data_IF_249195081220
#
_entry.id   IF_249195081220
#
_cell.length_a   1.000
_cell.length_b   1.000
_cell.length_c   1.000
_cell.angle_alpha   90.00
_cell.angle_beta   90.00
_cell.angle_gamma   90.00
#
_symmetry.space_group_name_H-M   'P 1'
#
loop_
_entity.id
_entity.type
_entity.pdbx_description
1 polymer ?
#
# COMPACT_ATOMS: atom_id res chain seq x y z
N UNK A 1 -14.08 -20.01 -3.33
CA UNK A 1 -14.51 -18.82 -2.07
C UNK A 1 -14.14 -17.66 -2.16
N UNK A 2 -14.57 -16.38 -1.49
CA UNK A 2 -13.72 -15.45 -1.02
C UNK A 2 -13.38 -14.72 0.74
N UNK A 3 -12.02 -14.81 0.95
CA UNK A 3 -11.34 -14.86 1.73
C UNK A 3 -10.35 -13.33 1.68
N UNK A 4 -10.50 -12.50 2.82
CA UNK A 4 -9.83 -11.59 3.06
C UNK A 4 -9.01 -11.77 4.36
N UNK A 5 -7.95 -11.38 4.58
CA UNK A 5 -6.68 -11.69 5.42
C UNK A 5 -5.82 -10.36 5.78
N UNK A 6 -5.80 -10.08 6.76
CA UNK A 6 -4.99 -9.02 7.15
C UNK A 6 -4.43 -9.57 8.11
N UNK A 7 -2.83 -9.72 7.58
CA UNK A 7 -1.78 -9.60 8.90
C UNK A 7 -1.20 -11.25 8.25
N UNK A 8 -0.50 -11.98 8.99
CA UNK A 8 -0.21 -11.66 10.64
C UNK A 8 0.79 -10.62 10.23
N UNK A 9 1.00 -9.75 11.55
CA UNK A 9 1.70 -8.64 11.53
C UNK A 9 1.89 -8.45 13.01
N UNK A 10 3.02 -8.38 13.92
CA UNK A 10 2.99 -8.26 15.17
C UNK A 10 3.53 -6.43 15.20
N UNK A 11 4.02 -5.96 14.08
CA UNK A 11 4.80 -4.69 14.18
C UNK A 11 3.67 -3.52 13.65
N UNK A 12 2.48 -4.22 13.00
CA UNK A 12 1.50 -3.19 13.05
C UNK A 12 0.89 -2.29 13.79
N UNK A 13 0.60 -1.31 14.19
CA UNK A 13 0.45 -0.32 15.33
C UNK A 13 -1.25 -1.66 15.43
N UNK A 14 -1.17 -1.62 17.05
CA UNK A 14 -2.59 -2.46 17.21
C UNK A 14 -2.41 -4.06 17.09
N UNK A 15 -1.39 -4.59 15.95
CA UNK A 15 -1.15 -6.08 15.67
C UNK A 15 -3.00 -6.17 14.56
N UNK A 16 -2.36 -6.46 13.14
CA UNK A 16 -3.33 -6.29 12.16
C UNK A 16 -3.24 -8.26 11.97
N UNK A 17 -4.30 -8.52 12.87
CA UNK A 17 -4.74 -9.83 12.24
C UNK A 17 -6.21 -10.15 12.61
N UNK A 18 -6.49 -10.02 11.40
CA UNK A 18 -8.24 -9.86 10.97
C UNK A 18 -8.12 -11.00 9.72
N UNK A 19 -9.54 -11.68 9.66
CA UNK A 19 -10.10 -12.52 8.74
C UNK A 19 -11.69 -12.18 8.47
N UNK A 20 -11.51 -12.55 7.36
CA UNK A 20 -13.22 -12.64 6.87
C UNK A 20 -13.33 -13.24 5.77
N UNK A 21 -13.92 -14.55 6.00
CA UNK A 21 -14.86 -15.82 4.89
C UNK A 21 -16.24 -15.06 4.70
N UNK A 22 -16.29 -15.20 3.07
CA UNK A 22 -17.83 -15.53 2.57
C UNK A 22 -18.53 -13.99 3.38
N UNK A 23 -18.00 -13.11 2.53
CA UNK A 23 -18.75 -12.28 2.00
C UNK A 23 -20.51 -12.15 2.46
N UNK A 24 -21.14 -10.90 2.77
CA UNK A 24 -22.96 -11.58 2.67
C UNK A 24 -23.27 -10.52 1.17
N UNK A 25 -22.37 -9.78 0.86
CA UNK A 25 -22.51 -9.12 -0.19
C UNK A 25 -21.12 -8.62 -0.99
N UNK A 26 -21.38 -8.84 -2.31
CA UNK A 26 -20.14 -8.37 -3.25
C UNK A 26 -20.60 -7.21 -3.97
N UNK A 27 -19.69 -6.27 -4.28
CA UNK A 27 -19.67 -5.50 -5.50
C UNK A 27 -18.65 -5.19 -6.15
N UNK A 28 -18.24 -5.12 -7.68
CA UNK A 28 -17.86 -5.04 -8.17
C UNK A 28 -17.75 -3.90 -9.62
N UNK A 29 -16.70 -2.64 -9.21
CA UNK A 29 -16.71 -1.60 -10.49
C UNK A 29 -15.45 -2.04 -11.33
N UNK A 30 -16.56 -2.46 -12.74
CA UNK A 30 -15.77 -2.66 -13.83
C UNK A 30 -15.41 -1.14 -14.87
N UNK A 31 -16.40 -0.34 -14.49
CA UNK A 31 -16.17 1.01 -15.69
C UNK A 31 -15.87 2.18 -14.39
N UNK A 32 -15.08 3.54 -14.47
CA UNK A 32 -14.74 4.79 -14.08
C UNK A 32 -16.22 5.02 -13.51
N UNK A 33 -16.93 5.24 -14.51
CA UNK A 33 -18.47 5.68 -13.71
C UNK A 33 -19.08 5.12 -12.09
N UNK A 34 -18.94 3.89 -12.27
CA UNK A 34 -19.25 3.13 -11.22
C UNK A 34 -18.42 3.14 -10.49
N UNK A 35 -17.37 3.25 -9.72
CA UNK A 35 -16.42 3.62 -8.99
C UNK A 35 -16.65 4.26 -7.81
N UNK A 36 -17.25 5.96 -7.59
CA UNK A 36 -17.91 6.72 -7.54
C UNK A 36 -18.70 6.46 -6.39
N UNK A 37 -19.76 5.38 -6.92
CA UNK A 37 -20.85 5.07 -6.29
C UNK A 37 -21.00 4.02 -5.51
N UNK A 38 -19.94 2.86 -6.11
CA UNK A 38 -19.48 1.88 -5.22
C UNK A 38 -18.63 2.14 -4.22
N UNK A 39 -17.91 3.37 -3.54
CA UNK A 39 -17.25 3.51 -2.76
C UNK A 39 -18.20 4.31 -1.93
N UNK A 40 -19.07 5.15 -2.20
CA UNK A 40 -20.65 5.39 -1.35
C UNK A 40 -21.04 4.38 -0.83
N UNK A 41 -21.89 3.33 -1.06
CA UNK A 41 -22.17 1.72 -1.17
C UNK A 41 -21.54 1.46 -0.21
N UNK A 42 -19.97 1.08 -0.19
CA UNK A 42 -19.27 1.03 0.84
C UNK A 42 -19.15 1.91 2.34
N UNK A 43 -19.36 2.94 2.16
CA UNK A 43 -19.20 3.77 2.72
C UNK A 43 -20.28 4.04 4.24
N UNK A 44 -22.08 3.63 2.92
CA UNK A 44 -23.13 3.50 3.41
C UNK A 44 -23.09 2.20 4.58
N UNK A 45 -22.67 0.80 3.95
CA UNK A 45 -22.75 -0.62 4.96
C UNK A 45 -22.03 -0.17 6.22
N UNK A 46 -20.97 0.87 6.21
CA UNK A 46 -19.37 0.44 7.14
C UNK A 46 -19.96 1.31 8.42
N UNK A 47 -21.02 2.58 7.59
CA UNK A 47 -21.75 3.43 8.61
C UNK A 47 -23.19 2.51 9.37
N UNK A 48 -23.49 1.25 8.33
CA UNK A 48 -24.53 0.85 9.27
C UNK A 48 -23.97 -0.24 10.36
N UNK A 49 -22.54 -0.02 10.65
CA UNK A 49 -21.88 -1.44 11.30
C UNK A 49 -21.50 -2.80 10.86
N UNK A 50 -21.60 -2.78 9.30
CA UNK A 50 -20.40 -4.06 8.82
C UNK A 50 -19.09 -3.58 8.59
N UNK A 51 -18.51 -4.98 8.34
CA UNK A 51 -17.30 -4.49 7.75
C UNK A 51 -16.99 -5.00 6.96
N UNK A 52 -16.39 -3.67 6.17
CA UNK A 52 -16.12 -4.02 4.79
C UNK A 52 -14.61 -4.00 4.18
N UNK A 53 -14.07 -4.37 3.04
CA UNK A 53 -12.92 -4.69 3.19
C UNK A 53 -13.17 -4.21 1.40
N UNK A 54 -12.25 -3.64 1.42
CA UNK A 54 -12.09 -2.46 0.14
C UNK A 54 -10.87 -2.95 -0.99
N UNK A 55 -10.56 -2.87 -2.60
CA UNK A 55 -9.71 -2.88 -2.94
C UNK A 55 -10.03 -1.83 -4.28
N UNK A 56 -9.24 -0.81 -4.30
CA UNK A 56 -8.77 0.02 -5.35
C UNK A 56 -7.78 -0.22 -6.09
N UNK A 57 -8.63 -0.57 -7.55
CA UNK A 57 -6.95 -0.36 -8.57
C UNK A 57 -6.56 0.89 -8.86
N UNK A 58 -5.44 1.00 -9.28
CA UNK A 58 -4.72 2.20 -9.87
C UNK A 58 -5.22 2.74 -11.13
N UNK A 59 -6.15 2.30 -12.08
CA UNK A 59 -6.76 2.52 -12.85
C UNK A 59 -8.01 3.12 -12.37
N UNK A 60 -8.36 3.23 -11.47
CA UNK A 60 -9.72 4.05 -11.44
C UNK A 60 -9.39 5.61 -10.73
N UNK A 61 -8.05 5.80 -10.79
CA UNK A 61 -7.65 7.30 -10.24
C UNK A 61 -8.56 8.35 -11.58
N UNK A 62 -9.16 8.02 -12.78
CA UNK A 62 -9.16 9.19 -13.57
C UNK A 62 -11.08 9.12 -12.58
N UNK A 63 -11.58 7.76 -12.11
CA UNK A 63 -12.87 8.23 -11.35
C UNK A 63 -12.66 9.75 -10.43
N UNK A 64 -11.89 9.88 -9.68
CA UNK A 64 -11.32 10.91 -8.88
C UNK A 64 -10.98 12.60 -9.36
N UNK A 65 -10.50 12.35 -10.41
CA UNK A 65 -9.62 13.70 -10.98
C UNK A 65 -10.16 13.62 -12.92
N UNK A 66 -10.50 13.70 -13.46
CA UNK A 66 -10.48 13.88 -14.70
C UNK A 66 -8.91 14.21 -15.63
N UNK A 67 -7.88 14.85 -14.65
CA UNK A 67 -6.76 15.11 -15.09
C UNK A 67 -5.58 14.29 -15.12
N UNK A 68 -6.00 12.96 -14.51
CA UNK A 68 -5.76 11.61 -13.73
C UNK A 68 -5.76 10.70 -15.31
N UNK A 69 -4.67 10.69 -15.74
CA UNK A 69 -4.33 9.41 -16.69
C UNK A 69 -4.15 7.87 -16.64
N UNK A 70 -4.26 6.48 -16.92
CA UNK A 70 -3.78 5.58 -16.59
C UNK A 70 -3.77 4.75 -18.16
N UNK A 71 -3.49 3.79 -17.89
CA UNK A 71 -3.60 2.69 -18.89
C UNK A 71 -4.84 3.03 -19.16
N UNK A 72 -5.42 1.83 -20.37
CA UNK A 72 -6.51 0.69 -20.54
C UNK A 72 -6.92 -0.40 -19.36
N UNK A 73 -7.86 -0.09 -18.83
CA UNK A 73 -8.27 -1.51 -17.82
C UNK A 73 -8.05 -2.14 -18.15
N UNK A 74 -7.11 -3.33 -17.96
CA UNK A 74 -7.06 -4.82 -18.21
C UNK A 74 -8.50 -5.82 -17.53
N UNK A 75 -8.14 -7.16 -17.55
CA UNK A 75 -9.39 -7.89 -17.09
C UNK A 75 -9.77 -7.22 -15.52
N UNK A 76 -8.40 -6.89 -14.89
CA UNK A 76 -8.63 -7.22 -13.03
C UNK A 76 -10.33 -5.79 -12.96
N UNK A 77 -10.62 -5.63 -12.02
CA UNK A 77 -11.99 -4.67 -11.48
C UNK A 77 -10.58 -3.46 -10.91
N UNK A 78 -11.88 -2.35 -11.45
CA UNK A 78 -11.38 -0.64 -10.86
C UNK A 78 -11.28 -0.78 -9.14
N UNK A 79 -12.36 -1.65 -8.96
CA UNK A 79 -13.04 -1.48 -7.15
C UNK A 79 -13.95 -2.92 -6.70
N UNK A 80 -13.16 -3.55 -5.93
CA UNK A 80 -13.79 -4.55 -5.37
C UNK A 80 -14.13 -4.59 -4.17
N UNK A 81 -15.75 -5.00 -3.57
CA UNK A 81 -15.92 -4.31 -1.81
C UNK A 81 -16.64 -5.68 -1.66
N UNK A 82 -16.56 -6.22 -0.48
CA UNK A 82 -16.72 -7.27 0.61
C UNK A 82 -17.21 -6.57 1.49
N UNK A 83 -18.78 -6.85 1.89
CA UNK A 83 -19.33 -6.29 3.02
C UNK A 83 -19.75 -7.99 3.81
N UNK A 84 -19.27 -7.65 5.17
CA UNK A 84 -19.24 -8.68 6.11
C UNK A 84 -19.92 -8.60 7.59
N UNK A 85 -20.41 -9.29 7.68
CA UNK A 85 -21.42 -9.30 9.02
C UNK A 85 -20.25 -9.38 10.44
N UNK A 86 -19.29 -10.27 10.13
CA UNK A 86 -18.45 -10.11 11.52
C UNK A 86 -16.92 -10.89 11.00
N UNK A 87 -16.39 -10.53 12.10
CA UNK A 87 -14.22 -11.12 11.53
C UNK A 87 -14.46 -13.00 11.93
N UNK A 88 -14.15 -13.91 11.03
CA UNK A 88 -13.65 -15.25 11.07
C UNK A 88 -12.54 -15.43 11.84
N UNK A 89 -12.24 -16.58 12.17
CA UNK A 89 -11.11 -17.24 12.65
C UNK A 89 -10.11 -16.67 11.95
N UNK A 90 -8.79 -16.53 12.44
CA UNK A 90 -7.92 -16.62 11.70
C UNK A 90 -7.57 -17.41 11.24
N UNK A 91 -7.58 -17.66 9.88
CA UNK A 91 -6.76 -19.29 9.78
C UNK A 91 -5.73 -19.58 9.78
N UNK A 92 -5.05 -20.52 10.69
CA UNK A 92 -4.35 -21.26 10.76
C UNK A 92 -3.35 -21.90 9.51
N UNK A 93 -2.01 -21.63 9.50
CA UNK A 93 -0.91 -22.11 8.89
C UNK A 93 -1.66 -23.68 7.88
N UNK A 94 -1.89 -23.73 6.88
CA UNK A 94 -2.66 -24.66 6.28
C UNK A 94 -1.08 -25.22 5.45
N UNK A 95 -0.38 -26.50 5.14
CA UNK A 95 0.41 -27.12 4.91
C UNK A 95 0.85 -26.88 3.36
N UNK A 96 0.12 -25.92 2.69
CA UNK A 96 -0.56 -25.75 0.96
C UNK A 96 1.16 -26.40 0.57
N UNK A 97 1.66 -26.38 -0.53
CA UNK A 97 3.12 -26.50 -1.36
C UNK A 97 2.62 -25.48 -2.50
N UNK A 98 3.16 -24.78 -2.76
CA UNK A 98 3.04 -23.76 -3.77
C UNK A 98 4.73 -23.83 -4.99
N UNK A 99 4.81 -23.21 -6.21
CA UNK A 99 5.55 -22.89 -7.05
C UNK A 99 5.70 -21.49 -7.78
N UNK A 100 6.95 -21.07 -7.97
CA UNK A 100 6.90 -19.62 -9.06
C UNK A 100 8.25 -19.66 -9.02
N UNK A 101 8.20 -19.56 -11.03
CA UNK A 101 8.96 -19.90 -11.46
C UNK A 101 9.33 -18.92 -12.78
N UNK A 102 10.36 -18.57 -13.19
CA UNK A 102 10.68 -17.53 -14.48
C UNK A 102 10.33 -16.15 -14.57
N UNK A 103 10.08 -15.66 -13.54
CA UNK A 103 10.11 -14.16 -12.86
C UNK A 103 10.84 -13.45 -14.44
N UNK A 104 10.13 -12.86 -15.19
CA UNK A 104 10.46 -11.77 -16.62
C UNK A 104 10.01 -10.44 -16.63
N UNK A 105 10.47 -9.24 -16.76
CA UNK A 105 10.22 -8.22 -16.41
C UNK A 105 9.34 -7.85 -17.83
N UNK A 106 8.26 -6.92 -17.90
CA UNK A 106 7.06 -6.77 -19.15
C UNK A 106 7.55 -5.78 -19.80
N UNK A 107 8.91 -5.09 -19.56
CA UNK A 107 9.98 -4.06 -20.69
C UNK A 107 11.32 -4.50 -20.86
N UNK A 108 11.86 -4.63 -21.59
CA UNK A 108 13.15 -4.84 -21.54
C UNK A 108 14.29 -3.73 -21.38
N UNK A 109 15.48 -3.86 -21.01
CA UNK A 109 16.64 -3.25 -20.55
C UNK A 109 16.59 -1.73 -21.31
N UNK A 110 16.51 -1.53 -22.62
CA UNK A 110 16.33 -0.64 -24.01
C UNK A 110 15.04 0.81 -23.04
N UNK A 111 13.87 0.08 -22.86
CA UNK A 111 12.76 0.90 -22.98
C UNK A 111 12.56 1.17 -21.85
N UNK A 112 13.61 0.47 -20.20
CA UNK A 112 13.58 1.04 -19.23
C UNK A 112 15.00 2.01 -19.17
N UNK A 113 15.58 2.04 -20.06
CA UNK A 113 17.03 3.26 -20.02
C UNK A 113 16.32 4.36 -20.81
N UNK A 114 15.60 4.35 -21.85
CA UNK A 114 14.32 5.27 -22.65
C UNK A 114 13.91 6.25 -21.71
N UNK A 115 13.04 5.84 -20.64
CA UNK A 115 11.83 6.03 -20.04
C UNK A 115 12.77 6.94 -18.87
N UNK A 116 13.78 5.95 -17.73
CA UNK A 116 14.75 6.78 -17.17
C UNK A 116 15.38 7.87 -18.08
N UNK A 117 15.72 7.95 -19.12
CA UNK A 117 15.99 9.19 -19.22
C UNK A 117 15.13 10.05 -20.06
N UNK A 118 13.87 10.44 -20.26
CA UNK A 118 12.81 11.20 -20.60
C UNK A 118 12.46 11.46 -18.97
N UNK A 119 12.12 10.53 -18.15
CA UNK A 119 12.71 10.90 -16.97
C UNK A 119 13.22 12.05 -16.18
N UNK A 120 14.61 11.77 -16.61
CA UNK A 120 15.70 13.09 -16.16
C UNK A 120 15.71 14.04 -17.11
N UNK A 121 15.01 14.11 -18.27
CA UNK A 121 14.38 15.15 -19.12
C UNK A 121 13.85 16.00 -18.50
N UNK A 122 12.52 15.67 -18.10
CA UNK A 122 11.24 16.05 -17.38
C UNK A 122 12.18 16.86 -16.09
N UNK A 123 12.74 16.38 -15.15
CA UNK A 123 13.20 16.91 -13.93
C UNK A 123 14.49 17.78 -14.35
N UNK A 124 15.50 17.55 -15.18
CA UNK A 124 15.90 19.26 -15.67
C UNK A 124 14.90 19.76 -16.46
N UNK A 125 13.99 19.99 -17.34
CA UNK A 125 13.28 20.83 -17.25
C UNK A 125 12.37 21.24 -16.49
N UNK A 126 12.24 20.59 -14.99
CA UNK A 126 11.54 21.34 -13.88
C UNK A 126 10.21 21.36 -14.28
N UNK A 127 9.77 20.52 -14.80
CA UNK A 127 8.04 20.10 -15.28
C UNK A 127 7.76 18.74 -13.83
N UNK A 128 8.67 18.37 -13.59
CA UNK A 128 8.55 17.16 -12.25
C UNK A 128 10.09 17.04 -11.72
N UNK A 129 10.16 17.04 -10.09
CA UNK A 129 11.23 16.62 -9.27
C UNK A 129 11.22 15.14 -8.84
N UNK A 130 10.37 14.39 -8.94
CA UNK A 130 10.53 12.78 -8.47
C UNK A 130 9.53 12.02 -9.51
N UNK A 131 10.23 10.53 -9.70
CA UNK A 131 8.85 9.86 -10.57
C UNK A 131 9.58 8.71 -10.14
N UNK A 132 8.54 7.85 -9.96
CA UNK A 132 8.76 6.78 -9.12
C UNK A 132 7.58 5.84 -10.32
N UNK A 133 9.11 5.76 -11.03
CA UNK A 133 9.01 4.30 -12.28
C UNK A 133 9.06 3.30 -11.89
N UNK A 134 7.92 2.43 -12.24
CA UNK A 134 7.61 0.81 -11.90
C UNK A 134 6.95 0.44 -13.17
N UNK A 135 7.34 -1.20 -13.48
CA UNK A 135 6.68 -1.82 -14.28
C UNK A 135 6.55 -3.73 -13.38
N UNK A 136 5.92 -4.07 -14.14
CA UNK A 136 5.23 -5.42 -13.40
C UNK A 136 6.47 -6.94 -14.14
N UNK A 137 6.79 -7.31 -12.82
CA UNK A 137 7.44 -8.90 -13.53
C UNK A 137 6.27 -9.95 -13.71
N UNK A 138 6.37 -10.73 -14.45
CA UNK A 138 5.70 -11.71 -14.88
C UNK A 138 5.87 -13.41 -14.33
N UNK A 139 5.53 -13.97 -13.70
CA UNK A 139 5.73 -15.61 -13.54
C UNK A 139 4.55 -16.25 -13.81
N UNK A 140 5.02 -17.56 -14.02
CA UNK A 140 3.94 -18.98 -13.57
C UNK A 140 4.19 -19.12 -12.27
N UNK A 141 2.96 -19.48 -11.87
CA UNK A 141 2.44 -19.87 -10.46
C UNK A 141 1.98 -21.17 -10.35
N UNK A 142 1.72 -22.14 -9.07
CA UNK A 142 1.17 -23.27 -8.84
C UNK A 142 1.56 -23.37 -7.71
N UNK A 143 -0.25 -24.09 -7.36
CA UNK A 143 -0.39 -24.35 -6.01
C UNK A 143 -1.23 -23.66 -4.94
N UNK A 144 -0.93 -23.57 -3.89
CA UNK A 144 -1.64 -22.78 -2.56
C UNK A 144 -0.88 -21.06 -2.28
N UNK A 145 -1.64 -20.31 -2.81
CA UNK A 145 -1.55 -18.89 -3.27
C UNK A 145 -1.43 -18.58 -1.53
N UNK A 146 -1.94 -18.34 -0.52
CA UNK A 146 -2.14 -18.37 1.04
C UNK A 146 -0.88 -18.88 1.52
N UNK A 147 -0.50 -20.39 1.49
CA UNK A 147 1.05 -20.95 1.93
C UNK A 147 1.80 -19.87 1.40
N UNK A 148 2.15 -19.53 0.06
CA UNK A 148 2.87 -18.73 -0.53
C UNK A 148 2.87 -16.97 0.19
N UNK A 149 1.71 -16.48 0.35
CA UNK A 149 1.53 -15.18 1.00
C UNK A 149 2.08 -15.23 2.38
N UNK A 150 1.53 -16.46 3.11
CA UNK A 150 2.38 -16.57 5.09
C UNK A 150 3.94 -16.50 4.65
N UNK A 151 4.36 -17.09 4.10
CA UNK A 151 5.96 -17.04 3.70
C UNK A 151 6.81 -15.94 3.03
N UNK A 152 5.93 -15.15 2.45
CA UNK A 152 6.10 -13.82 2.22
C UNK A 152 6.21 -12.88 3.33
N UNK A 153 5.34 -13.11 4.13
CA UNK A 153 4.94 -12.13 5.48
C UNK A 153 5.54 -12.56 6.33
N UNK A 154 6.56 -13.70 6.56
CA UNK A 154 7.45 -13.65 7.12
C UNK A 154 8.98 -13.16 6.61
N UNK A 155 9.14 -13.53 4.99
CA UNK A 155 10.43 -13.61 4.77
C UNK A 155 10.03 -11.53 4.61
N UNK A 156 9.29 -11.00 4.36
CA UNK A 156 9.38 -9.34 4.17
C UNK A 156 9.24 -8.70 5.46
N UNK A 157 8.39 -9.63 6.70
CA UNK A 157 8.10 -8.46 7.81
C UNK A 157 7.26 -7.79 8.02
N UNK A 158 6.58 -6.98 6.64
CA UNK A 158 5.48 -6.03 6.00
C UNK A 158 4.61 -5.74 6.98
N UNK A 159 4.33 -4.89 7.89
CA UNK A 159 3.19 -4.50 8.62
C UNK A 159 2.33 -4.14 8.00
N UNK A 160 1.84 -4.15 7.00
CA UNK A 160 0.30 -4.20 6.09
C UNK A 160 0.65 -5.16 4.78
N UNK A 161 0.77 -6.39 5.50
CA UNK A 161 0.11 -7.32 4.87
C UNK A 161 -1.51 -8.10 4.88
N UNK A 162 -1.74 -8.09 3.35
CA UNK A 162 -2.87 -8.43 3.23
C UNK A 162 -2.95 -9.46 1.92
N UNK A 163 -3.79 -10.76 2.26
CA UNK A 163 -4.37 -11.91 1.32
C UNK A 163 -5.96 -11.16 0.66
N UNK A 164 -5.87 -11.29 -0.23
CA UNK A 164 -7.29 -11.21 -0.95
C UNK A 164 -7.79 -12.33 -1.84
N UNK A 165 -8.79 -13.44 -1.83
CA UNK A 165 -8.84 -14.04 -2.57
C UNK A 165 -10.85 -13.59 -3.33
N UNK A 166 -10.56 -12.64 -4.46
CA UNK A 166 -11.41 -12.48 -5.40
C UNK A 166 -11.87 -13.07 -6.40
N UNK A 167 -12.37 -14.26 -6.32
CA UNK A 167 -12.88 -15.25 -7.48
C UNK A 167 -11.80 -15.95 -8.14
N UNK A 168 -11.34 -15.28 -9.38
CA UNK A 168 -10.57 -16.16 -10.10
C UNK A 168 -9.57 -15.03 -10.23
N UNK A 169 -9.00 -14.18 -9.38
CA UNK A 169 -7.50 -13.24 -8.85
C UNK A 169 -7.72 -13.47 -7.15
N UNK A 170 -6.30 -13.58 -6.92
CA UNK A 170 -5.69 -13.69 -5.42
C UNK A 170 -4.67 -12.74 -5.35
N UNK A 171 -4.86 -11.76 -4.65
CA UNK A 171 -3.56 -10.30 -4.55
C UNK A 171 -2.82 -10.54 -3.14
N UNK A 172 -1.57 -10.73 -3.07
CA UNK A 172 -0.74 -10.91 -2.07
C UNK A 172 -0.26 -9.56 -1.81
N UNK A 173 -1.08 -8.61 -0.48
CA UNK A 173 -0.04 -7.38 -0.72
C UNK A 173 0.67 -7.29 0.59
N UNK A 174 2.23 -7.03 0.74
CA UNK A 174 3.17 -6.98 1.12
C UNK A 174 3.72 -5.51 1.37
N UNK A 175 2.77 -4.98 2.07
CA UNK A 175 3.21 -3.18 2.04
C UNK A 175 3.93 -2.84 3.19
N UNK A 176 4.80 -2.34 2.97
CA UNK A 176 5.75 -1.82 4.27
C UNK A 176 5.22 -0.35 5.25
N UNK A 177 3.90 -0.14 3.99
CA UNK A 177 3.67 1.55 3.94
C UNK A 177 2.40 1.39 4.52
N UNK A 178 1.81 2.73 5.18
CA UNK A 178 0.91 3.08 5.71
C UNK A 178 0.24 3.72 5.07
N UNK A 179 -0.95 3.90 4.32
CA UNK A 179 -1.53 4.80 3.79
C UNK A 179 -2.09 5.62 4.54
N UNK A 180 -3.07 5.28 5.31
CA UNK A 180 -3.84 6.09 6.24
C UNK A 180 -4.11 4.77 7.57
N UNK A 181 -4.46 5.60 8.62
CA UNK A 181 -5.26 4.57 9.33
C UNK A 181 -6.34 5.90 10.31
N UNK A 182 -7.58 5.66 10.70
CA UNK A 182 -8.20 6.43 11.40
C UNK A 182 -9.07 5.55 12.52
N UNK A 183 -9.16 6.07 13.54
CA UNK A 183 -9.81 5.40 14.73
C UNK A 183 -10.38 6.94 15.74
N UNK A 184 -11.80 6.51 15.14
CA UNK A 184 -12.68 7.95 15.93
C UNK A 184 -12.28 8.73 14.52
N UNK A 185 -12.52 10.18 14.82
CA UNK A 185 -12.06 11.24 14.44
C UNK A 185 -10.24 11.82 14.45
N UNK A 186 -10.09 10.66 14.56
CA UNK A 186 -8.06 10.73 14.36
C UNK A 186 -8.03 10.38 13.17
N UNK A 187 -6.59 10.51 12.69
CA UNK A 187 -5.98 10.29 11.14
C UNK A 187 -4.62 10.03 11.39
N UNK A 188 -4.33 9.37 10.96
CA UNK A 188 -2.85 8.69 11.16
C UNK A 188 -2.19 8.00 9.59
N UNK A 189 -1.18 9.19 8.94
CA UNK A 189 -0.48 8.92 7.99
C UNK A 189 0.82 8.74 8.49
N UNK A 190 1.41 7.12 7.24
CA UNK A 190 2.84 7.65 7.44
C UNK A 190 4.09 7.08 6.69
N UNK A 191 4.20 7.83 5.54
CA UNK A 191 4.69 8.49 4.45
C UNK A 191 6.52 7.39 4.37
N UNK A 192 6.57 6.60 3.73
CA UNK A 192 8.32 6.35 3.59
C UNK A 192 8.80 6.64 2.41
N UNK A 193 10.00 7.35 2.89
CA UNK A 193 10.86 7.67 1.86
C UNK A 193 12.59 7.48 2.19
N UNK A 194 13.62 6.76 1.46
CA UNK A 194 14.44 6.85 1.81
C UNK A 194 15.08 5.33 2.36
N UNK A 195 15.67 4.97 1.49
CA UNK A 195 16.32 3.14 1.78
C UNK A 195 17.66 3.15 1.73
N UNK A 196 18.08 1.55 2.72
CA UNK A 196 19.41 1.55 2.60
C UNK A 196 19.57 -0.10 2.37
N UNK A 197 20.37 -0.75 2.36
CA UNK A 197 20.59 -2.28 2.48
C UNK A 197 21.11 -2.43 4.03
N UNK A 198 20.65 -3.15 4.24
CA UNK A 198 20.68 -4.18 5.64
C UNK A 198 22.39 -3.95 5.31
N UNK A 199 23.19 -3.85 6.61
CA UNK A 199 24.62 -4.58 7.18
C UNK A 199 25.35 -5.77 6.81
N UNK A 200 26.15 -6.27 6.28
CA UNK A 200 26.22 -7.67 6.36
C UNK A 200 26.20 -8.39 8.06
N UNK A 201 27.15 -7.59 9.19
CA UNK A 201 26.82 -7.35 10.38
C UNK A 201 26.65 -6.59 11.12
N UNK A 202 26.83 -6.24 12.29
CA UNK A 202 26.45 -5.41 13.22
C UNK A 202 26.84 -4.01 12.73
N UNK A 203 28.20 -4.13 12.98
CA UNK A 203 28.58 -2.47 12.77
C UNK A 203 28.45 -1.65 11.82
N UNK A 204 28.25 -2.56 10.97
CA UNK A 204 27.84 -2.35 9.39
C UNK A 204 26.26 -1.69 9.19
N UNK A 205 25.78 -2.79 9.48
CA UNK A 205 24.55 -2.18 9.58
C UNK A 205 23.96 -0.94 10.57
N UNK A 206 24.47 -0.83 11.63
CA UNK A 206 24.38 0.49 12.28
C UNK A 206 24.84 1.90 11.21
N UNK A 207 25.89 1.45 10.70
CA UNK A 207 26.48 2.90 9.83
C UNK A 207 25.68 2.80 8.51
N UNK A 208 25.14 1.78 7.90
CA UNK A 208 23.99 1.80 6.98
C UNK A 208 22.91 2.86 7.97
N UNK A 209 22.28 2.46 8.54
CA UNK A 209 21.11 2.87 9.69
C UNK A 209 21.33 4.63 9.71
N UNK A 210 22.55 4.96 10.56
CA UNK A 210 22.82 6.29 10.55
C UNK A 210 23.16 7.12 9.08
N UNK A 211 23.70 6.11 8.72
CA UNK A 211 24.34 7.08 6.91
C UNK A 211 22.72 7.48 6.45
N UNK A 212 21.82 6.59 6.48
CA UNK A 212 20.32 7.16 6.44
C UNK A 212 19.62 7.95 6.63
N UNK A 213 19.57 8.43 8.24
CA UNK A 213 19.46 9.50 8.81
C UNK A 213 20.23 10.86 8.66
N UNK A 214 20.99 10.94 8.29
CA UNK A 214 21.96 11.69 7.89
C UNK A 214 22.09 12.21 6.34
N UNK A 215 21.47 11.44 5.39
CA UNK A 215 21.47 11.43 3.93
C UNK A 215 20.46 12.69 3.79
N UNK A 216 20.82 13.69 3.38
CA UNK A 216 19.97 14.87 2.34
C UNK A 216 19.45 14.79 1.76
N UNK A 217 19.70 13.95 1.30
CA UNK A 217 18.56 13.23 -0.14
C UNK A 217 17.56 12.64 0.27
N UNK A 218 17.54 11.56 0.97
CA UNK A 218 16.76 10.94 1.38
C UNK A 218 15.46 11.67 2.09
N UNK A 219 16.26 12.76 3.11
CA UNK A 219 15.72 13.55 4.05
C UNK A 219 14.62 14.61 3.62
N UNK A 220 15.06 15.14 1.97
CA UNK A 220 14.44 16.24 1.20
C UNK A 220 13.36 15.69 0.58
N UNK A 221 13.71 14.24 0.14
CA UNK A 221 12.35 13.60 -0.36
C UNK A 221 11.36 13.18 0.64
N UNK A 222 11.53 12.43 1.65
CA UNK A 222 10.89 12.86 2.68
C UNK A 222 10.00 13.90 3.32
N UNK A 223 10.50 15.03 3.28
CA UNK A 223 9.76 15.93 3.73
C UNK A 223 8.78 16.54 2.70
N UNK A 224 9.02 16.31 1.37
CA UNK A 224 8.78 16.53 0.14
C UNK A 224 7.13 15.82 0.35
N UNK A 225 7.21 14.59 0.66
CA UNK A 225 5.59 13.53 0.82
C UNK A 225 4.90 14.25 1.80
N UNK A 226 6.25 14.33 3.36
CA UNK A 226 5.32 14.96 4.43
C UNK A 226 4.31 16.06 4.23
N UNK A 227 5.13 17.25 3.66
CA UNK A 227 4.30 18.17 3.06
C UNK A 227 2.85 18.03 2.31
N UNK A 228 2.95 17.00 1.28
CA UNK A 228 1.93 16.63 0.14
C UNK A 228 0.98 16.16 1.22
N UNK A 229 1.52 15.00 1.95
CA UNK A 229 0.21 14.62 3.18
C UNK A 229 -0.33 15.56 4.21
N UNK A 230 1.05 16.70 4.67
CA UNK A 230 0.04 17.31 4.91
C UNK A 230 -0.83 18.58 4.85
N UNK A 231 -0.50 18.82 3.29
CA UNK A 231 -2.15 19.42 2.51
C UNK A 231 -2.99 18.62 1.93
N UNK A 232 -2.82 17.49 2.16
CA UNK A 232 -4.16 16.40 1.59
C UNK A 232 -4.96 16.00 2.97
N UNK A 233 -4.59 15.85 4.11
CA UNK A 233 -5.12 15.69 5.81
C UNK A 233 -5.32 17.26 6.31
N UNK A 234 -5.40 18.18 5.65
CA UNK A 234 -5.86 19.49 5.94
C UNK A 234 -6.99 19.87 4.84
N UNK A 235 -7.18 19.57 3.73
CA UNK A 235 -8.66 19.63 3.34
C UNK A 235 -9.74 19.14 3.76
N UNK A 236 -9.35 17.44 4.90
CA UNK A 236 -10.33 16.80 5.58
C UNK A 236 -10.43 17.33 6.73
N UNK A 237 -9.56 17.64 7.48
CA UNK A 237 -9.10 18.05 8.62
C UNK A 237 -9.69 19.14 9.59
N UNK A 238 -10.21 19.43 10.77
CA UNK A 238 -10.07 20.77 11.54
C UNK A 238 -9.11 21.38 11.43
N UNK A 239 -8.74 22.93 11.28
CA UNK A 239 -8.13 24.06 10.97
C UNK A 239 -6.93 23.87 12.48
N UNK A 240 -5.74 23.47 11.79
CA UNK A 240 -4.17 23.45 13.27
C UNK A 240 -4.20 22.41 13.58
N UNK A 241 -5.30 21.35 13.15
CA UNK A 241 -4.84 19.94 13.96
C UNK A 241 -3.97 18.92 13.72
N UNK A 242 -3.36 19.59 11.74
CA UNK A 242 -2.48 18.75 11.23
C UNK A 242 -0.88 19.00 11.67
N UNK A 243 -0.80 17.66 12.70
CA UNK A 243 0.77 17.81 12.67
C UNK A 243 1.58 16.72 12.33
N UNK A 244 3.40 17.03 12.11
CA UNK A 244 4.46 15.75 12.26
C UNK A 244 4.62 15.61 13.41
N UNK A 245 3.91 14.37 14.06
CA UNK A 245 4.66 13.71 15.48
C UNK A 245 5.87 12.90 14.96
N UNK A 246 6.49 12.78 14.57
CA UNK A 246 7.52 12.27 14.02
C UNK A 246 7.79 12.49 13.08
N UNK A 247 9.48 12.69 12.18
CA UNK A 247 10.39 12.91 11.12
C UNK A 247 11.78 12.50 11.25
N UNK A 248 11.58 11.61 9.59
CA UNK A 248 12.68 10.76 9.92
C UNK A 248 13.27 9.69 10.81
N UNK A 249 12.34 8.74 11.14
CA UNK A 249 12.36 7.67 11.93
C UNK A 249 13.11 6.51 11.08
N UNK A 250 14.02 5.87 11.44
CA UNK A 250 14.90 4.72 10.47
C UNK A 250 14.39 3.29 10.98
N UNK A 251 13.75 2.69 10.28
CA UNK A 251 12.77 1.90 10.80
C UNK A 251 13.58 0.34 9.99
N UNK A 252 13.77 -0.24 10.98
CA UNK A 252 14.17 -2.00 10.81
C UNK A 252 13.57 -3.17 10.17
N UNK A 253 13.45 -3.42 8.61
CA UNK A 253 12.86 -4.46 8.29
C UNK A 253 14.16 -5.70 7.93
N UNK A 254 13.44 -6.72 7.49
CA UNK A 254 14.36 -7.60 7.12
C UNK A 254 15.27 -7.34 5.95
N UNK A 255 15.30 -6.87 4.86
CA UNK A 255 16.02 -6.80 3.88
C UNK A 255 16.81 -5.63 3.88
N UNK A 256 16.07 -4.10 4.47
CA UNK A 256 16.20 -2.72 4.07
C UNK A 256 16.66 -2.06 5.55
N UNK A 257 16.78 -1.09 5.70
CA UNK A 257 16.40 0.40 6.51
C UNK A 257 15.65 1.46 5.86
N UNK A 258 14.80 1.99 6.54
CA UNK A 258 13.09 2.78 5.70
C UNK A 258 13.69 3.88 6.55
N UNK A 259 13.72 5.29 5.72
CA UNK A 259 13.26 6.37 6.58
C UNK A 259 11.92 7.10 6.42
N UNK A 260 10.56 6.60 7.51
CA UNK A 260 9.66 7.14 7.79
C UNK A 260 9.28 8.33 8.44
N UNK A 261 8.32 9.23 8.38
CA UNK A 261 7.48 9.81 9.03
C UNK A 261 6.24 9.68 9.59
N UNK A 262 5.66 10.74 10.28
CA UNK A 262 4.29 10.69 10.91
C UNK A 262 3.88 11.71 10.70
N UNK A 263 2.38 11.74 10.30
CA UNK A 263 1.50 12.89 10.29
C UNK A 263 0.45 12.60 10.36
N UNK A 264 -0.24 13.52 11.49
CA UNK A 264 -1.55 13.14 12.56
C UNK A 264 -2.31 14.41 12.27
N UNK A 265 -3.59 13.87 12.36
CA UNK A 265 -4.91 15.16 12.18
C UNK A 265 -5.97 14.40 12.99
N UNK A 266 -6.96 15.33 13.17
CA UNK A 266 -8.49 15.62 13.57
C UNK A 266 -9.03 15.50 12.03
N UNK A 267 -9.95 14.86 11.99
CA UNK A 267 -10.93 15.03 11.34
C UNK A 267 -12.26 16.25 11.09
N UNK A 268 -13.10 16.89 10.54
CA UNK A 268 -13.79 17.31 10.71
C UNK A 268 -15.29 16.57 10.56
N UNK A 269 -16.37 17.07 11.65
CA UNK A 269 -17.43 17.02 11.21
C UNK A 269 -17.99 15.90 10.42
N UNK A 270 -18.15 15.08 10.20
CA UNK A 270 -19.11 14.39 8.59
C UNK A 270 -18.06 14.19 7.81
N UNK A 271 -16.91 13.83 8.16
CA UNK A 271 -15.90 13.92 6.75
C UNK A 271 -15.30 12.01 7.26
#
# INVERSE_FOLDING_TARGET
MTKVVFGPSERAPGGWRLAFDEPRETRVAERVEEVLPLLAFAEERAQAGAYVALMIAYEAAAAFDSALTTHEKGEFPLVWVGVFDGAAEFPEAAGGSFASEGWKPRIDKAEYDDAVGMICEFIAAGDTYQVNYSFPLTSTFSGDAYAWYRELCVAQGAPYSVYLELGRYQVLCLSPELFFAREGDHVVTKPMKGTKTRGRWLEEDLEHAAWLRESRKDRAENVMIVDLLRNDLGKVSVPGSVRVSSLFDVERFETVWQMTSTVESTLRPGT
#
